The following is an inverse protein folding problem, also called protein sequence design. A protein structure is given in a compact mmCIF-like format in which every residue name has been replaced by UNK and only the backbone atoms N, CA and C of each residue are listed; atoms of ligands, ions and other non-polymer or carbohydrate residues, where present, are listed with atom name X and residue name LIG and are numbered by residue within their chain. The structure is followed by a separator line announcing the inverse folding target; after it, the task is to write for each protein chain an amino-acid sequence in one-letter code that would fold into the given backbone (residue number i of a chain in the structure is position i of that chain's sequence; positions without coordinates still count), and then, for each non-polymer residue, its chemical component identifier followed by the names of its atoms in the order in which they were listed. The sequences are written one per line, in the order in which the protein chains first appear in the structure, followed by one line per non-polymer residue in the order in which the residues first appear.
data_IF_075119153922
#
_entry.id   IF_075119153922
#
_cell.length_a   1.000
_cell.length_b   1.000
_cell.length_c   1.000
_cell.angle_alpha   90.00
_cell.angle_beta   90.00
_cell.angle_gamma   90.00
#
_symmetry.space_group_name_H-M   'P 1'
#
loop_
_entity.id
_entity.type
_entity.pdbx_description
1 polymer ?
#
# COMPACT_ATOMS: atom_id res chain seq x y z
N UNK A 1 -10.29 5.05 1.61
CA UNK A 1 -9.31 5.01 2.05
C UNK A 1 -8.91 6.48 3.33
N UNK A 2 -9.09 7.53 3.02
CA UNK A 2 -9.09 8.76 3.30
C UNK A 2 -9.64 8.96 4.29
N UNK A 3 -11.18 8.36 4.56
CA UNK A 3 -11.83 8.54 5.70
C UNK A 3 -11.90 7.83 6.47
N UNK A 4 -11.20 6.39 6.24
CA UNK A 4 -10.79 5.00 7.35
C UNK A 4 -9.51 5.33 7.61
N UNK A 5 -8.75 6.58 7.66
CA UNK A 5 -7.89 6.89 7.73
C UNK A 5 -7.57 7.74 9.04
N UNK A 6 -8.62 8.84 8.57
CA UNK A 6 -9.03 10.02 9.35
C UNK A 6 -9.79 9.60 10.19
N UNK A 7 -10.81 9.00 10.60
CA UNK A 7 -11.49 8.55 11.54
C UNK A 7 -10.29 8.11 12.86
N UNK A 8 -9.41 7.30 11.78
CA UNK A 8 -8.11 6.24 12.90
C UNK A 8 -7.19 7.56 13.56
N UNK A 9 -7.32 9.15 13.48
CA UNK A 9 -6.37 9.96 13.55
C UNK A 9 -5.03 9.93 12.82
N UNK A 10 -4.90 9.22 11.79
CA UNK A 10 -3.61 9.21 11.09
C UNK A 10 -3.17 10.08 10.48
N UNK A 11 -2.00 11.27 11.02
CA UNK A 11 -1.46 12.46 11.04
C UNK A 11 -1.37 12.36 9.55
N UNK A 12 -1.63 13.25 9.27
CA UNK A 12 -2.08 14.13 7.20
C UNK A 12 -0.37 13.46 6.55
N UNK A 13 0.84 13.75 7.29
CA UNK A 13 1.94 13.13 6.46
C UNK A 13 2.17 11.05 6.22
N UNK A 14 1.36 10.69 7.62
CA UNK A 14 1.10 9.11 7.60
C UNK A 14 0.27 8.64 5.97
N UNK A 15 -0.77 10.00 5.92
CA UNK A 15 -2.15 9.40 5.04
C UNK A 15 -1.16 9.47 3.55
N UNK A 16 -1.08 10.78 3.27
CA UNK A 16 -0.09 10.92 2.48
C UNK A 16 1.10 10.19 1.53
N UNK A 17 1.94 9.45 3.02
CA UNK A 17 2.82 8.28 2.45
C UNK A 17 2.08 7.22 1.90
N UNK A 18 0.99 7.00 2.38
CA UNK A 18 0.19 5.65 2.72
C UNK A 18 -0.87 5.64 1.21
N UNK A 19 -1.44 6.79 0.70
CA UNK A 19 -1.66 7.09 -0.56
C UNK A 19 -0.48 6.56 -1.87
N UNK A 20 0.90 7.17 -1.53
CA UNK A 20 1.74 7.28 -2.37
C UNK A 20 2.22 5.79 -2.56
N UNK A 21 2.41 5.00 -1.66
CA UNK A 21 2.92 3.93 -1.92
C UNK A 21 1.77 2.91 -2.46
N UNK A 22 0.24 3.22 -2.15
CA UNK A 22 -0.94 2.63 -3.26
C UNK A 22 -0.85 2.77 -4.62
N UNK A 23 -0.33 4.61 -5.01
CA UNK A 23 -0.29 4.52 -5.85
C UNK A 23 0.74 4.16 -6.80
N UNK A 24 1.78 3.75 -6.42
CA UNK A 24 3.31 3.37 -6.87
C UNK A 24 2.76 1.91 -7.30
N UNK A 25 1.85 0.98 -6.22
CA UNK A 25 1.80 -0.67 -6.38
C UNK A 25 0.73 -0.65 -7.83
N UNK A 26 -0.65 0.47 -7.45
CA UNK A 26 -0.98 1.34 -8.83
C UNK A 26 -0.62 0.18 -10.15
N UNK A 27 0.29 1.55 -10.44
CA UNK A 27 0.86 2.16 -11.28
C UNK A 27 1.94 0.60 -12.00
N UNK A 28 2.00 -0.48 -11.13
CA UNK A 28 3.60 -1.41 -11.62
C UNK A 28 2.52 -2.14 -11.86
N UNK A 29 1.52 -2.31 -11.70
CA UNK A 29 0.45 -3.65 -12.66
C UNK A 29 -0.39 -3.33 -12.90
N UNK A 30 -0.55 -1.85 -13.29
CA UNK A 30 -1.11 -1.20 -14.25
C UNK A 30 -3.04 -1.41 -13.69
N UNK A 31 -3.07 -1.90 -13.24
CA UNK A 31 -4.75 -1.96 -12.49
C UNK A 31 -4.80 -1.19 -11.18
N UNK A 32 -6.41 -0.91 -10.85
CA UNK A 32 -6.78 -0.26 -9.71
C UNK A 32 -6.55 -0.90 -8.62
N UNK A 33 -6.03 -0.49 -7.15
CA UNK A 33 -5.60 -0.89 -6.04
C UNK A 33 -6.92 -1.98 -5.55
N UNK A 34 -8.04 -1.74 -6.02
CA UNK A 34 -9.02 -2.47 -5.56
C UNK A 34 -9.42 -3.82 -5.58
N UNK A 35 -8.41 -3.89 -7.28
CA UNK A 35 -8.64 -5.42 -8.13
C UNK A 35 -7.09 -6.04 -7.22
N UNK A 36 -6.14 -5.73 -6.62
CA UNK A 36 -5.33 -6.15 -6.55
C UNK A 36 -5.05 -6.92 -5.67
N UNK A 37 -4.39 -8.65 -5.27
CA UNK A 37 -4.78 -9.67 -4.90
C UNK A 37 -2.87 -9.67 -3.34
N UNK A 38 -3.53 -10.43 -2.64
CA UNK A 38 -2.20 -10.91 -1.59
C UNK A 38 -0.84 -11.46 -2.44
N UNK A 39 -1.32 -12.13 -3.74
CA UNK A 39 -0.53 -12.45 -4.49
C UNK A 39 0.63 -11.73 -5.16
N UNK A 40 0.04 -10.33 -5.37
CA UNK A 40 0.82 -9.14 -6.67
C UNK A 40 1.04 -8.42 -4.98
N UNK A 41 0.57 -8.24 -3.85
CA UNK A 41 1.76 -7.68 -2.71
C UNK A 41 3.10 -8.26 -2.43
N UNK A 42 2.71 -10.02 -2.49
CA UNK A 42 4.20 -10.36 -2.30
C UNK A 42 5.27 -9.71 -3.13
N UNK A 43 4.69 -10.29 -4.74
CA UNK A 43 5.32 -10.11 -6.09
C UNK A 43 6.07 -8.54 -5.83
N UNK A 44 5.05 -7.57 -4.98
CA UNK A 44 5.38 -6.07 -5.11
C UNK A 44 6.79 -6.22 -3.91
N UNK A 45 6.63 -6.68 -2.86
CA UNK A 45 7.14 -7.06 -1.89
C UNK A 45 8.70 -7.17 -2.62
N UNK A 46 9.18 -8.20 -3.33
CA UNK A 46 10.17 -8.85 -3.64
C UNK A 46 10.66 -7.63 -4.83
N UNK A 47 9.77 -7.30 -5.68
CA UNK A 47 10.13 -6.18 -6.48
C UNK A 47 10.90 -4.63 -5.95
N UNK A 48 9.86 -4.51 -4.61
CA UNK A 48 10.60 -3.32 -3.89
C UNK A 48 12.60 -3.83 -3.28
N UNK A 49 12.76 -4.86 -2.65
CA UNK A 49 13.36 -5.44 -2.23
C UNK A 49 14.76 -5.79 -3.12
N UNK A 50 14.32 -6.20 -4.25
CA UNK A 50 15.56 -7.14 -4.94
C UNK A 50 15.57 -6.05 -6.45
N UNK A 51 14.51 -5.59 -6.91
CA UNK A 51 14.49 -4.23 -8.39
C UNK A 51 15.10 -3.41 -7.75
N UNK A 52 14.23 -2.43 -6.83
CA UNK A 52 14.19 -0.93 -6.53
C UNK A 52 15.25 -0.71 -5.63
N UNK A 53 15.30 -2.07 -4.90
CA UNK A 53 16.30 -1.68 -3.65
C UNK A 53 16.13 -0.31 -2.08
N UNK A 54 15.12 -0.45 -2.20
CA UNK A 54 14.37 0.58 -1.60
C UNK A 54 14.77 0.14 0.37
N UNK A 55 14.92 1.35 0.97
CA UNK A 55 15.46 0.96 2.12
C UNK A 55 13.78 -0.33 3.35
N UNK A 56 14.45 -0.93 3.98
CA UNK A 56 13.60 -1.52 5.06
C UNK A 56 12.51 -1.11 5.40
N UNK A 57 12.60 0.42 5.88
CA UNK A 57 11.47 1.72 6.48
C UNK A 57 10.84 1.75 5.21
N UNK A 58 11.29 2.08 3.90
CA UNK A 58 9.76 2.59 2.50
C UNK A 58 9.23 1.35 2.83
N UNK A 59 10.04 -0.31 2.90
CA UNK A 59 9.13 -1.68 2.37
C UNK A 59 7.68 -1.66 3.52
N UNK A 60 8.37 -1.46 5.02
CA UNK A 60 7.54 -1.25 5.87
C UNK A 60 5.96 -0.62 5.51
N UNK A 61 6.66 0.51 5.72
CA UNK A 61 5.56 1.82 5.13
C UNK A 61 4.41 1.21 3.45
N UNK A 62 5.42 0.65 2.84
CA UNK A 62 4.58 0.42 1.33
C UNK A 62 3.30 -1.37 2.24
N UNK A 63 3.85 -2.22 2.65
CA UNK A 63 3.19 -3.09 3.12
C UNK A 63 1.95 -2.76 4.25
N UNK A 64 2.42 -1.54 4.69
CA UNK A 64 1.33 -1.48 5.75
C UNK A 64 0.29 -0.74 5.20
N UNK A 65 0.63 0.47 4.09
CA UNK A 65 -0.57 0.90 3.41
C UNK A 65 -1.25 -0.46 2.77
N UNK A 66 -0.48 -1.22 2.11
CA UNK A 66 -1.17 -1.99 0.99
C UNK A 66 -2.32 -3.24 1.97
N UNK A 67 -1.90 -3.67 3.33
CA UNK A 67 -2.25 -4.21 3.62
C UNK A 67 -3.84 -3.46 4.45
N UNK A 68 -3.75 -2.07 4.81
CA UNK A 68 -4.46 -1.02 5.64
C UNK A 68 -5.74 -1.19 3.92
N UNK A 69 -5.16 -0.91 3.02
CA UNK A 69 -6.45 -1.22 2.07
C UNK A 69 -7.07 -1.97 1.89
N UNK A 70 -6.19 -3.44 2.00
CA UNK A 70 -7.30 -4.69 1.43
C UNK A 70 -8.20 -4.71 2.88
N UNK A 71 -7.78 -4.51 4.50
CA UNK A 71 -8.80 -4.72 5.64
C UNK A 71 -10.13 -4.05 5.02
N UNK A 72 -9.61 -3.39 4.73
CA UNK A 72 -11.56 -2.14 3.56
C UNK A 72 -12.10 -3.00 2.49
N UNK A 73 -11.78 -4.14 1.97
CA UNK A 73 -12.14 -5.20 1.27
C UNK A 73 -13.16 -6.18 1.80
N UNK A 74 -12.69 -6.69 2.97
CA UNK A 74 -13.21 -7.85 3.50
C UNK A 74 -14.47 -7.09 4.58
N UNK A 75 -14.51 -5.57 4.76
CA UNK A 75 -15.72 -5.63 5.87
C UNK A 75 -17.22 -5.11 4.95
N UNK A 76 -17.30 -5.62 4.08
CA UNK A 76 -18.46 -5.29 3.18
C UNK A 76 -19.15 -6.82 2.87
#
# INVERSE_FOLDING_TARGET
MIEDMTVRNFAPNTQQSYLGQVGLFARHFGKSPEWLSPEEICNYQIYLAQERKVSVGTRIVAVSALRFLLRRHFET
#
